data_IF_118730163332
#
_entry.id   IF_118730163332
#
_cell.length_a   1.000
_cell.length_b   1.000
_cell.length_c   1.000
_cell.angle_alpha   90.00
_cell.angle_beta   90.00
_cell.angle_gamma   90.00
#
_symmetry.space_group_name_H-M   'P 1'
#
loop_
_entity.id
_entity.type
_entity.pdbx_description
1 polymer ?
#
# COMPACT_ATOMS: atom_id res chain seq x y z
N UNK A 1 16.58 24.21 -4.16
CA UNK A 1 16.88 22.87 -3.42
C UNK A 1 16.05 22.38 -3.52
N UNK A 2 15.48 21.33 -3.47
CA UNK A 2 13.92 20.32 -3.13
C UNK A 2 13.76 20.21 -1.59
N UNK A 3 12.79 19.87 -0.94
CA UNK A 3 12.72 20.03 0.04
C UNK A 3 11.99 18.15 0.46
N UNK A 4 10.85 18.02 -0.52
CA UNK A 4 10.29 17.13 0.16
C UNK A 4 10.98 15.57 -0.53
N UNK A 5 11.02 14.72 0.17
CA UNK A 5 11.74 13.12 0.07
C UNK A 5 10.82 12.55 -1.27
N UNK A 6 11.77 11.71 -1.82
CA UNK A 6 11.22 10.73 -2.95
C UNK A 6 11.68 9.20 -2.13
N UNK A 7 10.75 8.81 -1.91
CA UNK A 7 10.62 7.26 -1.76
C UNK A 7 10.32 6.10 -2.91
N UNK A 8 11.47 5.35 -3.24
CA UNK A 8 11.36 4.64 -4.67
C UNK A 8 10.86 3.35 -4.62
N UNK A 9 10.41 2.52 -5.11
CA UNK A 9 10.04 1.10 -4.91
C UNK A 9 11.36 0.56 -5.94
N UNK A 10 11.98 -0.20 -5.69
CA UNK A 10 13.00 -0.91 -6.33
C UNK A 10 12.51 -2.63 -6.61
N UNK A 11 12.78 -2.61 -8.10
CA UNK A 11 12.75 -3.68 -8.44
C UNK A 11 13.59 -4.78 -9.60
N UNK A 12 13.46 -5.67 -10.39
CA UNK A 12 14.12 -6.06 -11.03
C UNK A 12 15.39 -5.43 -12.55
N UNK A 13 14.13 -4.11 -12.37
CA UNK A 13 15.10 -3.04 -13.49
C UNK A 13 15.79 -2.36 -13.02
N UNK A 14 15.62 -1.81 -11.49
CA UNK A 14 16.14 -1.00 -10.66
C UNK A 14 17.31 -1.14 -9.59
N UNK A 15 17.32 -2.20 -9.56
CA UNK A 15 18.09 -3.18 -8.49
C UNK A 15 19.90 -3.15 -8.85
N UNK A 16 20.18 -2.95 -9.79
CA UNK A 16 21.78 -2.26 -10.22
C UNK A 16 22.46 -1.25 -9.26
N UNK A 17 23.40 -1.40 -9.15
CA UNK A 17 23.88 -0.51 -8.67
C UNK A 17 24.01 0.73 -9.53
N UNK A 18 24.60 0.44 -11.02
CA UNK A 18 24.07 1.85 -11.89
C UNK A 18 23.26 2.77 -11.95
N UNK A 19 21.64 1.41 -12.14
CA UNK A 19 20.69 2.19 -11.85
C UNK A 19 20.34 3.10 -10.42
N UNK A 20 20.44 2.10 -9.22
CA UNK A 20 20.87 2.93 -8.19
C UNK A 20 21.51 4.32 -7.68
N UNK A 21 22.29 4.21 -8.39
CA UNK A 21 23.53 5.66 -8.64
C UNK A 21 22.65 6.69 -9.58
N UNK A 22 22.24 6.37 -10.38
CA UNK A 22 21.22 7.15 -11.32
C UNK A 22 20.16 7.76 -10.43
N UNK A 23 19.55 6.43 -10.23
CA UNK A 23 18.38 7.10 -9.68
C UNK A 23 18.74 8.03 -8.12
N UNK A 24 19.47 7.71 -7.20
CA UNK A 24 20.13 9.24 -6.47
C UNK A 24 20.51 10.13 -6.94
N UNK A 25 21.35 10.42 -8.26
CA UNK A 25 21.59 11.24 -8.66
C UNK A 25 20.40 12.36 -9.14
N UNK A 26 19.30 11.45 -9.58
CA UNK A 26 17.71 12.27 -9.89
C UNK A 26 16.93 12.51 -8.76
N UNK A 27 17.32 12.29 -7.77
CA UNK A 27 16.53 12.20 -6.27
C UNK A 27 15.83 11.69 -5.59
N UNK A 28 16.33 10.65 -5.99
CA UNK A 28 15.47 9.15 -4.48
C UNK A 28 16.74 9.62 -3.45
N UNK A 29 15.43 9.58 -2.32
CA UNK A 29 16.07 9.41 -1.10
C UNK A 29 15.88 8.33 0.28
N UNK A 30 14.80 7.21 -0.59
CA UNK A 30 14.53 6.02 0.02
C UNK A 30 14.40 4.99 -0.73
N UNK A 31 14.96 3.69 -0.21
CA UNK A 31 14.39 2.50 -1.30
C UNK A 31 13.42 2.12 -0.60
N UNK A 32 12.25 1.86 -1.30
CA UNK A 32 11.31 0.43 -0.98
C UNK A 32 11.55 -0.53 -1.50
N UNK A 33 11.33 -1.46 -0.30
CA UNK A 33 11.35 -2.85 -1.02
C UNK A 33 9.32 -3.34 -0.25
N UNK A 34 9.04 -3.93 -1.50
CA UNK A 34 7.98 -4.18 -1.22
C UNK A 34 7.74 -6.17 -1.43
N UNK A 35 7.28 -6.38 0.16
CA UNK A 35 7.63 -7.99 -0.01
C UNK A 35 5.87 -8.21 -0.30
N UNK A 36 5.30 -7.49 -0.75
CA UNK A 36 4.13 -8.72 -1.55
C UNK A 36 5.01 -9.58 -2.78
N UNK A 37 6.15 -9.43 -3.24
CA UNK A 37 6.92 -9.86 -4.16
C UNK A 37 8.56 -10.15 -3.95
N UNK A 38 9.06 -10.80 -4.75
CA UNK A 38 10.38 -11.67 -4.44
C UNK A 38 10.66 -12.32 -3.43
N UNK A 39 12.02 -12.35 -2.86
CA UNK A 39 12.37 -13.33 -1.85
C UNK A 39 13.44 -12.30 -1.39
N UNK A 40 13.46 -13.54 -0.31
CA UNK A 40 15.15 -12.66 0.72
C UNK A 40 16.18 -12.68 0.65
N UNK A 41 16.67 -13.35 -0.74
CA UNK A 41 18.21 -13.50 -1.74
C UNK A 41 17.93 -11.96 -2.54
N UNK A 42 16.99 -11.92 -3.03
CA UNK A 42 16.64 -10.57 -3.94
C UNK A 42 16.56 -9.66 -3.39
N UNK A 43 15.61 -9.15 -2.21
CA UNK A 43 15.71 -8.23 -1.60
C UNK A 43 17.13 -7.74 -0.57
N UNK A 44 18.13 -8.93 -0.36
CA UNK A 44 19.15 -8.63 0.42
C UNK A 44 20.34 -8.17 -0.61
N UNK A 45 20.27 -8.83 -1.56
CA UNK A 45 20.75 -8.28 -2.84
C UNK A 45 20.74 -6.28 -3.42
N UNK A 46 19.53 -6.86 -3.17
CA UNK A 46 19.37 -5.05 -3.51
C UNK A 46 19.85 -3.92 -2.45
N UNK A 47 19.52 -4.83 -0.98
CA UNK A 47 19.96 -3.72 0.07
C UNK A 47 21.47 -3.71 -0.17
N UNK A 48 21.98 -4.95 -0.44
CA UNK A 48 23.65 -4.70 -0.47
C UNK A 48 24.17 -3.75 -1.33
N UNK A 49 23.31 -3.71 -2.86
CA UNK A 49 23.91 -2.80 -3.98
C UNK A 49 23.89 -1.40 -3.65
N UNK A 50 22.76 -1.10 -2.72
CA UNK A 50 22.30 0.51 -2.28
C UNK A 50 23.52 0.79 -0.92
N UNK A 51 23.53 0.21 -0.46
CA UNK A 51 24.81 -0.21 1.10
C UNK A 51 26.16 0.30 0.04
N UNK A 52 26.71 -0.46 -1.06
CA UNK A 52 27.57 -0.33 -2.04
C UNK A 52 27.83 1.18 -2.67
N UNK A 53 26.83 1.24 -2.89
CA UNK A 53 26.47 2.82 -3.66
C UNK A 53 26.79 3.89 -2.80
N UNK A 54 26.54 3.81 -1.81
CA UNK A 54 26.23 5.10 -0.59
C UNK A 54 27.76 4.97 -0.28
N UNK A 55 28.39 3.86 -0.01
CA UNK A 55 29.29 3.39 0.57
C UNK A 55 30.44 4.21 -0.82
N UNK A 56 30.03 3.80 -2.36
CA UNK A 56 31.12 4.44 -3.49
C UNK A 56 31.12 6.29 -3.45
N UNK A 57 29.92 6.68 -3.32
CA UNK A 57 29.72 7.62 -3.68
C UNK A 57 29.67 8.52 -2.80
N UNK A 58 29.20 8.42 -1.45
CA UNK A 58 29.51 8.72 0.37
C UNK A 58 27.70 9.69 -0.22
N UNK A 59 26.84 9.38 -0.75
CA UNK A 59 25.74 9.66 -1.04
C UNK A 59 24.70 9.28 0.13
N UNK A 60 23.75 9.69 0.88
CA UNK A 60 22.74 9.22 2.11
C UNK A 60 21.57 8.53 1.51
N UNK A 61 21.00 7.26 1.84
CA UNK A 61 19.71 7.30 1.07
C UNK A 61 19.05 6.35 2.68
N UNK A 62 17.99 5.66 2.71
CA UNK A 62 17.55 5.23 3.94
C UNK A 62 16.66 3.75 3.17
N UNK A 63 16.37 2.65 3.98
CA UNK A 63 15.64 1.61 2.98
C UNK A 63 14.50 1.44 4.48
N UNK A 64 13.35 1.33 3.46
CA UNK A 64 11.62 1.10 3.77
C UNK A 64 11.33 -0.32 3.57
N UNK A 65 11.03 -1.08 4.27
CA UNK A 65 10.64 -2.77 4.24
C UNK A 65 9.01 -2.57 4.23
N UNK A 66 8.40 -2.47 3.29
CA UNK A 66 6.85 -2.22 3.20
C UNK A 66 6.48 -3.88 3.30
N UNK A 67 5.77 -3.96 4.15
CA UNK A 67 5.13 -5.70 4.50
C UNK A 67 4.18 -5.75 3.59
N UNK A 68 3.53 -7.32 3.00
CA UNK A 68 2.78 -7.69 2.58
C UNK A 68 1.28 -7.27 3.15
N UNK A 69 0.84 -7.57 4.38
CA UNK A 69 -0.17 -7.42 5.24
C UNK A 69 -1.27 -8.55 5.43
N UNK A 70 -2.08 -8.27 6.02
CA UNK A 70 -3.46 -9.32 5.82
C UNK A 70 -3.97 -8.96 4.66
N UNK A 71 -4.25 -9.82 3.90
CA UNK A 71 -5.08 -9.35 2.73
C UNK A 71 -6.06 -10.46 2.64
N UNK A 72 -7.55 -10.20 2.23
CA UNK A 72 -8.68 -11.39 1.90
C UNK A 72 -8.24 -11.49 0.12
N UNK A 73 -8.73 -12.40 -0.63
CA UNK A 73 -8.38 -12.94 -1.43
C UNK A 73 -9.85 -13.94 -2.01
N UNK A 74 -10.49 -13.96 -3.27
CA UNK A 74 -10.84 -14.37 -4.03
C UNK A 74 -9.71 -16.03 -4.11
N UNK A 75 -10.22 -17.37 -4.39
CA UNK A 75 -9.19 -18.10 -4.92
C UNK A 75 -9.28 -18.58 -5.95
N UNK A 76 -9.75 -19.93 -6.68
CA UNK A 76 -9.18 -20.61 -8.15
C UNK A 76 -10.60 -20.67 -8.80
N UNK A 77 -10.59 -20.49 -10.00
CA UNK A 77 -11.79 -20.43 -11.10
C UNK A 77 -11.72 -21.79 -11.84
N UNK A 78 -13.12 -22.09 -12.09
CA UNK A 78 -12.61 -23.44 -12.83
C UNK A 78 -12.17 -23.45 -14.17
N UNK A 79 -11.21 -24.32 -14.83
CA UNK A 79 -10.12 -24.22 -15.52
C UNK A 79 -9.38 -23.14 -15.62
N UNK A 80 -9.30 -22.45 -14.50
CA UNK A 80 -8.51 -20.83 -14.45
C UNK A 80 -9.03 -20.17 -15.26
N UNK A 81 -9.85 -19.98 -15.97
CA UNK A 81 -10.86 -19.38 -16.90
C UNK A 81 -11.32 -17.80 -15.81
N UNK A 82 -11.55 -16.68 -16.16
CA UNK A 82 -12.36 -15.52 -15.53
C UNK A 82 -13.25 -15.88 -16.14
N UNK A 83 -14.46 -15.30 -15.22
CA UNK A 83 -16.07 -15.31 -15.38
C UNK A 83 -16.32 -14.17 -15.32
N UNK A 84 -17.97 -13.79 -16.48
CA UNK A 84 -18.14 -12.74 -16.23
C UNK A 84 -19.85 -12.62 -15.55
N UNK A 85 -19.83 -11.64 -14.48
CA UNK A 85 -20.75 -11.48 -13.63
C UNK A 85 -21.90 -10.65 -14.19
N UNK A 86 -22.90 -10.46 -13.91
CA UNK A 86 -24.05 -9.58 -13.84
C UNK A 86 -24.91 -9.09 -13.34
N UNK A 87 -25.33 -7.67 -13.49
CA UNK A 87 -25.98 -7.03 -12.49
C UNK A 87 -27.27 -7.72 -11.80
N UNK A 88 -27.55 -7.63 -10.72
CA UNK A 88 -28.76 -8.21 -10.37
C UNK A 88 -28.52 -9.73 -10.03
N UNK A 89 -27.49 -10.68 -10.16
CA UNK A 89 -27.38 -11.99 -10.20
C UNK A 89 -27.13 -12.17 -8.66
N UNK A 90 -27.62 -13.47 -8.27
CA UNK A 90 -26.89 -13.96 -7.06
C UNK A 90 -25.85 -14.61 -7.00
N UNK A 91 -24.89 -14.34 -6.38
CA UNK A 91 -23.47 -14.58 -5.83
C UNK A 91 -22.69 -14.77 -5.13
N UNK A 92 -22.53 -16.20 -4.56
CA UNK A 92 -22.14 -16.68 -3.61
C UNK A 92 -20.67 -16.87 -2.85
N UNK A 93 -20.47 -16.23 -1.74
CA UNK A 93 -18.57 -16.13 -1.30
C UNK A 93 -18.82 -17.68 -0.19
N UNK A 94 -17.68 -18.40 -0.37
CA UNK A 94 -17.80 -19.66 0.89
C UNK A 94 -16.33 -18.98 1.51
N UNK A 95 -16.27 -19.65 2.66
CA UNK A 95 -15.24 -20.03 3.23
C UNK A 95 -14.59 -21.25 3.37
N UNK A 96 -15.20 -22.48 2.55
CA UNK A 96 -14.28 -23.51 2.25
C UNK A 96 -13.49 -23.58 0.95
N UNK A 97 -12.25 -23.48 1.47
CA UNK A 97 -11.08 -23.77 0.56
C UNK A 97 -10.65 -24.53 -0.86
N UNK A 98 -11.77 -25.44 -0.14
CA UNK A 98 -12.05 -26.61 -1.55
C UNK A 98 -12.41 -26.49 -2.73
N UNK A 99 -13.28 -25.61 -2.46
CA UNK A 99 -14.56 -25.32 -3.49
C UNK A 99 -13.64 -24.10 -4.72
N UNK A 100 -13.68 -24.70 -6.03
CA UNK A 100 -13.43 -24.35 -7.22
C UNK A 100 -14.39 -23.44 -7.56
N UNK A 101 -14.31 -22.05 -7.87
CA UNK A 101 -15.12 -20.92 -8.15
C UNK A 101 -15.74 -21.33 -9.50
N UNK A 102 -16.60 -20.80 -9.75
CA UNK A 102 -17.21 -20.16 -10.76
C UNK A 102 -18.53 -19.22 -11.10
N UNK A 103 -19.57 -19.04 -12.09
CA UNK A 103 -20.65 -18.10 -11.86
C UNK A 103 -21.16 -17.46 -11.22
N UNK A 104 -21.29 -18.29 -10.28
CA UNK A 104 -22.26 -19.02 -9.05
C UNK A 104 -21.59 -18.44 -7.52
N UNK A 105 -20.69 -19.12 -6.91
CA UNK A 105 -20.16 -19.27 -5.93
C UNK A 105 -18.15 -19.44 -6.19
N UNK A 106 -17.86 -18.50 -5.33
CA UNK A 106 -16.54 -18.40 -5.42
C UNK A 106 -15.84 -18.81 -3.61
N UNK A 107 -14.88 -19.12 -3.75
CA UNK A 107 -14.24 -19.51 -2.39
C UNK A 107 -13.54 -17.93 -1.74
N UNK A 108 -13.10 -17.91 -0.48
CA UNK A 108 -11.98 -16.53 -0.18
C UNK A 108 -11.18 -17.37 0.71
N UNK A 109 -10.36 -16.91 1.13
CA UNK A 109 -8.93 -17.08 1.92
C UNK A 109 -8.89 -16.69 3.49
N UNK A 110 -10.34 -15.74 4.15
CA UNK A 110 -10.34 -15.38 5.00
C UNK A 110 -11.62 -16.64 5.74
N UNK A 111 -11.36 -16.87 7.00
CA UNK A 111 -12.04 -17.86 7.78
C UNK A 111 -13.32 -17.21 8.15
N UNK A 112 -12.93 -15.88 8.71
CA UNK A 112 -13.97 -15.10 9.87
C UNK A 112 -14.70 -14.74 8.90
N UNK A 113 -15.27 -14.63 7.06
CA UNK A 113 -15.50 -14.01 6.40
C UNK A 113 -17.03 -13.60 6.64
N UNK A 114 -17.95 -15.43 7.12
CA UNK A 114 -18.89 -15.26 7.38
C UNK A 114 -19.64 -14.40 8.75
N UNK A 115 -18.41 -14.35 9.65
CA UNK A 115 -18.62 -13.80 11.14
C UNK A 115 -18.53 -12.32 10.92
N UNK A 116 -18.08 -11.57 10.30
CA UNK A 116 -17.35 -10.30 9.99
C UNK A 116 -18.62 -9.72 9.60
N UNK A 117 -18.79 -9.81 8.28
CA UNK A 117 -20.09 -9.48 7.66
C UNK A 117 -21.58 -9.45 7.85
N UNK A 118 -22.38 -8.56 7.90
CA UNK A 118 -23.94 -8.72 7.85
C UNK A 118 -24.62 -8.39 6.75
N UNK A 119 -25.67 -8.58 6.96
CA UNK A 119 -26.90 -8.29 5.96
C UNK A 119 -26.77 -6.63 5.77
N UNK A 120 -27.01 -6.56 4.06
CA UNK A 120 -26.62 -5.28 3.50
C UNK A 120 -25.14 -4.02 3.68
N UNK A 121 -24.30 -4.75 4.31
CA UNK A 121 -22.75 -4.95 3.90
C UNK A 121 -22.37 -5.32 2.14
N UNK A 122 -21.37 -4.30 1.88
CA UNK A 122 -20.69 -4.35 0.47
C UNK A 122 -19.56 -4.64 0.91
N UNK A 123 -19.77 -5.94 -0.54
CA UNK A 123 -18.20 -6.61 -0.95
C UNK A 123 -18.20 -6.14 -1.75
N UNK A 124 -16.63 -5.67 -1.87
CA UNK A 124 -15.87 -5.22 -3.59
C UNK A 124 -14.77 -5.99 -3.69
N UNK A 125 -14.75 -6.68 -4.86
CA UNK A 125 -13.66 -7.32 -5.90
C UNK A 125 -13.14 -6.90 -6.54
N UNK A 126 -11.49 -7.14 -6.66
CA UNK A 126 -10.76 -6.58 -7.94
C UNK A 126 -10.72 -4.85 -8.08
N UNK A 127 -9.96 -4.33 -6.57
CA UNK A 127 -9.49 -2.74 -6.70
C UNK A 127 -11.41 -2.15 -6.78
N UNK A 128 -12.09 -2.84 -6.04
CA UNK A 128 -13.84 -2.41 -6.33
C UNK A 128 -14.00 -2.60 -7.66
N UNK A 129 -13.54 -2.99 -8.52
CA UNK A 129 -14.05 -3.35 -10.09
C UNK A 129 -15.56 -4.18 -10.13
N UNK A 130 -16.03 -4.72 -8.99
CA UNK A 130 -17.19 -5.46 -8.68
C UNK A 130 -17.76 -5.35 -7.52
N UNK A 131 -19.07 -4.27 -7.19
CA UNK A 131 -19.56 -4.52 -6.03
C UNK A 131 -20.64 -5.41 -5.79
N UNK A 132 -20.84 -5.60 -4.52
CA UNK A 132 -21.91 -6.49 -4.19
C UNK A 132 -22.29 -5.85 -2.92
N UNK A 133 -23.27 -6.61 -2.75
CA UNK A 133 -24.44 -6.44 -1.72
C UNK A 133 -24.83 -7.98 -0.54
N UNK A 134 -24.49 -7.79 0.46
CA UNK A 134 -24.60 -9.16 1.07
C UNK A 134 -26.26 -9.50 1.56
N UNK A 135 -26.58 -10.47 1.08
CA UNK A 135 -28.51 -9.95 1.30
C UNK A 135 -28.57 -11.38 1.98
N UNK A 136 -27.61 -12.65 2.26
CA UNK A 136 -28.00 -13.21 3.86
C UNK A 136 -26.87 -13.89 4.13
N UNK A 137 -26.26 -14.68 5.27
CA UNK A 137 -25.13 -15.46 5.88
C UNK A 137 -25.93 -17.05 5.87
N UNK A 138 -25.61 -17.58 5.72
CA UNK A 138 -25.69 -18.70 5.59
C UNK A 138 -24.45 -19.75 5.91
N UNK A 139 -24.27 -20.54 7.18
CA UNK A 139 -23.31 -21.24 7.45
C UNK A 139 -21.94 -20.86 7.23
N UNK A 140 -21.18 -21.25 6.29
CA UNK A 140 -19.97 -20.78 5.84
C UNK A 140 -19.89 -20.58 4.16
N UNK A 141 -21.32 -19.85 3.90
CA UNK A 141 -21.59 -18.63 2.93
C UNK A 141 -22.36 -17.73 3.33
N UNK A 142 -21.62 -16.11 2.25
CA UNK A 142 -22.05 -15.19 2.26
C UNK A 142 -23.23 -15.26 0.78
N UNK A 143 -24.28 -15.17 0.99
CA UNK A 143 -25.21 -15.01 -0.04
C UNK A 143 -25.07 -13.19 -0.77
N UNK A 144 -24.45 -12.87 -1.74
CA UNK A 144 -24.94 -11.33 -2.01
C UNK A 144 -25.57 -10.94 -3.72
N UNK A 145 -26.32 -10.34 -3.82
CA UNK A 145 -26.66 -9.62 -5.09
C UNK A 145 -25.51 -8.48 -5.71
N UNK A 146 -25.14 -9.18 -7.12
CA UNK A 146 -24.15 -8.02 -7.93
C UNK A 146 -24.50 -6.81 -8.17
N UNK A 147 -23.96 -5.72 -8.50
CA UNK A 147 -24.84 -4.43 -7.99
C UNK A 147 -24.18 -4.02 -9.75
N UNK A 148 -23.07 -4.44 -10.13
CA UNK A 148 -22.91 -3.61 -11.41
C UNK A 148 -22.21 -5.41 -12.41
N UNK A 149 -21.94 -5.25 -13.53
CA UNK A 149 -21.06 -6.46 -14.52
C UNK A 149 -19.91 -5.95 -14.44
N UNK A 150 -19.44 -7.03 -13.98
CA UNK A 150 -17.77 -7.20 -14.36
C UNK A 150 -17.13 -8.44 -14.37
N UNK A 151 -16.16 -8.32 -14.68
CA UNK A 151 -15.39 -9.97 -15.25
C UNK A 151 -14.33 -10.09 -14.08
N UNK A 152 -15.00 -11.32 -13.20
CA UNK A 152 -13.83 -12.02 -11.98
C UNK A 152 -12.94 -12.73 -12.43
N UNK A 153 -11.44 -12.05 -12.19
CA UNK A 153 -10.45 -13.56 -12.24
C UNK A 153 -9.82 -14.17 -10.90
N UNK A 154 -8.98 -15.36 -11.01
CA UNK A 154 -8.63 -16.04 -9.62
C UNK A 154 -7.89 -14.80 -8.70
N UNK A 155 -7.90 -15.31 -7.59
CA UNK A 155 -6.71 -14.31 -6.98
C UNK A 155 -7.02 -12.79 -6.59
N UNK A 156 -8.45 -12.31 -6.41
CA UNK A 156 -8.23 -10.81 -6.67
C UNK A 156 -8.78 -10.40 -4.91
N UNK A 157 -8.17 -9.07 -5.21
CA UNK A 157 -8.65 -8.79 -4.00
C UNK A 157 -10.11 -8.47 -3.15
N UNK A 158 -10.38 -8.77 -1.96
CA UNK A 158 -11.33 -8.31 -1.32
C UNK A 158 -11.54 -7.58 -0.47
N UNK A 159 -12.42 -6.50 -0.83
CA UNK A 159 -12.51 -5.52 0.35
C UNK A 159 -14.08 -5.33 1.27
N UNK A 160 -14.56 -5.01 2.25
CA UNK A 160 -14.84 -4.59 3.24
C UNK A 160 -15.83 -3.46 3.83
N UNK A 161 -15.82 -2.79 2.70
CA UNK A 161 -16.11 -1.21 3.49
C UNK A 161 -16.99 -0.82 4.83
N UNK A 162 -16.33 -0.17 5.56
CA UNK A 162 -16.51 -0.22 6.78
C UNK A 162 -17.01 -1.43 7.91
N UNK A 163 -16.16 -2.14 7.47
CA UNK A 163 -16.28 -3.64 8.36
C UNK A 163 -15.35 -3.99 9.10
N UNK A 164 -15.42 -4.08 10.28
CA UNK A 164 -13.89 -4.34 11.39
C UNK A 164 -13.29 -6.14 10.96
N UNK A 165 -12.13 -6.10 10.59
CA UNK A 165 -11.85 -7.30 9.91
C UNK A 165 -10.96 -8.06 11.12
N UNK A 166 -11.37 -8.95 11.76
CA UNK A 166 -10.75 -9.55 12.78
C UNK A 166 -9.15 -10.89 12.04
N UNK A 167 -8.79 -10.18 11.35
CA UNK A 167 -7.44 -10.48 10.51
C UNK A 167 -6.47 -9.94 11.48
N UNK A 168 -5.39 -10.59 12.04
CA UNK A 168 -4.34 -10.27 12.64
C UNK A 168 -3.66 -8.92 12.07
N UNK A 169 -2.59 -8.43 12.69
CA UNK A 169 -1.88 -7.29 12.23
C UNK A 169 -1.16 -7.50 11.16
N UNK A 170 0.00 -8.48 11.66
CA UNK A 170 0.85 -9.54 10.68
C UNK A 170 0.18 -10.60 10.43
N UNK A 171 0.56 -11.40 9.13
CA UNK A 171 0.73 -12.38 9.13
C UNK A 171 1.82 -13.23 9.30
N UNK A 172 2.07 -14.80 9.21
CA UNK A 172 3.52 -15.32 9.96
C UNK A 172 4.10 -15.33 8.93
N UNK A 173 4.25 -14.50 7.61
CA UNK A 173 5.00 -14.43 6.19
C UNK A 173 5.73 -12.43 7.21
N UNK A 174 4.76 -12.02 7.19
CA UNK A 174 4.99 -10.56 7.39
C UNK A 174 6.00 -10.70 8.81
N UNK A 175 5.72 -11.94 10.01
CA UNK A 175 6.46 -11.88 11.12
C UNK A 175 8.25 -12.30 10.79
N UNK A 176 7.84 -13.04 9.35
CA UNK A 176 9.27 -13.25 9.23
C UNK A 176 10.17 -12.55 8.60
N UNK A 177 9.00 -11.63 8.02
CA UNK A 177 9.54 -10.46 6.33
C UNK A 177 10.45 -9.41 7.68
N UNK A 178 9.63 -9.04 8.84
CA UNK A 178 10.46 -8.08 10.03
C UNK A 178 11.26 -8.69 10.47
N UNK A 179 11.99 -10.17 10.89
CA UNK A 179 13.03 -10.57 11.34
C UNK A 179 14.11 -10.26 10.32
N UNK A 180 13.54 -10.55 9.06
CA UNK A 180 14.80 -10.78 8.12
C UNK A 180 14.86 -8.76 7.69
N UNK A 181 14.19 -7.59 8.75
CA UNK A 181 14.45 -6.42 8.21
C UNK A 181 15.10 -6.30 9.30
N UNK A 182 14.77 -6.86 10.73
CA UNK A 182 16.06 -6.61 11.19
C UNK A 182 17.26 -7.33 11.70
N UNK A 183 16.98 -8.47 10.46
CA UNK A 183 18.38 -9.01 10.44
C UNK A 183 19.42 -7.63 9.51
N UNK A 184 18.89 -7.51 8.33
CA UNK A 184 19.39 -6.61 7.24
C UNK A 184 19.73 -5.25 7.84
N UNK A 185 18.78 -4.84 9.21
CA UNK A 185 19.32 -3.49 9.77
C UNK A 185 18.58 -2.23 8.66
N UNK A 186 17.48 -2.70 8.21
CA UNK A 186 16.64 -1.24 7.25
C UNK A 186 16.25 -0.27 8.74
N UNK A 187 15.56 1.07 7.86
CA UNK A 187 15.63 1.99 8.76
C UNK A 187 14.51 1.94 9.22
N UNK A 188 13.07 1.79 8.21
CA UNK A 188 11.64 1.93 8.27
C UNK A 188 11.21 0.75 7.72
N UNK A 189 10.09 0.61 8.54
CA UNK A 189 9.11 -0.54 8.12
C UNK A 189 7.48 0.14 8.05
N UNK A 190 7.23 -0.06 6.70
CA UNK A 190 5.68 0.18 5.98
C UNK A 190 4.74 -1.01 6.48
N UNK A 191 4.32 -0.59 7.53
CA UNK A 191 3.23 -1.69 7.84
C UNK A 191 1.65 -1.52 7.59
N UNK A 192 1.51 -2.45 6.68
CA UNK A 192 -0.15 -2.75 5.84
C UNK A 192 -1.30 -2.96 6.59
N UNK A 193 -1.91 -2.68 6.19
CA UNK A 193 -3.42 -2.65 7.02
C UNK A 193 -3.53 -2.71 8.30
N UNK A 194 -3.31 -0.97 8.49
CA UNK A 194 -2.94 -1.18 10.05
C UNK A 194 -4.57 -0.46 10.32
N UNK A 195 -5.52 -1.01 11.32
CA UNK A 195 -6.67 -0.82 11.45
C UNK A 195 -6.49 -0.04 12.92
N UNK A 196 -5.89 -0.11 14.05
CA UNK A 196 -5.92 0.06 15.09
C UNK A 196 -4.57 0.13 16.14
N UNK A 197 -4.37 0.57 16.85
CA UNK A 197 -3.59 0.79 18.20
C UNK A 197 -2.66 -0.17 18.32
N UNK A 198 -3.15 -1.11 18.56
CA UNK A 198 -2.93 -2.89 18.61
C UNK A 198 -2.21 -3.05 17.70
N UNK A 199 -2.65 -3.25 16.68
CA UNK A 199 -1.55 -3.78 15.41
C UNK A 199 -0.45 -2.93 15.86
N UNK A 200 -0.46 -2.10 16.05
CA UNK A 200 0.96 -0.92 16.08
C UNK A 200 2.08 -1.91 17.39
N UNK A 201 1.44 -1.48 17.82
CA UNK A 201 1.71 -1.87 19.68
C UNK A 201 2.27 -3.63 19.12
N UNK A 202 1.84 -4.75 18.42
CA UNK A 202 2.49 -5.97 18.14
C UNK A 202 3.24 -5.88 17.34
N UNK A 203 3.54 -5.10 16.29
CA UNK A 203 4.24 -4.45 15.56
C UNK A 203 5.92 -4.31 16.02
N UNK A 204 5.68 -3.47 17.39
CA UNK A 204 6.89 -3.39 18.11
C UNK A 204 7.42 -3.79 18.68
N UNK A 205 6.38 -4.69 19.49
CA UNK A 205 6.99 -5.91 20.48
C UNK A 205 7.64 -6.66 19.18
N UNK A 206 7.17 -6.91 18.26
CA UNK A 206 8.01 -8.07 17.30
C UNK A 206 9.42 -7.62 16.74
N UNK A 207 9.49 -6.26 16.60
CA UNK A 207 10.77 -5.65 16.27
C UNK A 207 12.07 -5.61 17.48
N UNK A 208 11.06 -5.17 18.71
CA UNK A 208 11.82 -5.02 19.37
C UNK A 208 12.28 -6.53 20.06
N UNK A 209 11.81 -7.46 20.29
CA UNK A 209 12.22 -8.84 19.95
C UNK A 209 13.11 -9.66 19.38
N UNK A 210 13.73 -8.68 18.03
CA UNK A 210 14.51 -9.00 17.34
C UNK A 210 15.56 -8.15 17.18
N UNK A 211 15.52 -6.88 18.23
CA UNK A 211 16.81 -6.08 18.24
C UNK A 211 16.48 -4.96 17.40
N UNK A 212 15.40 -4.84 16.67
CA UNK A 212 14.69 -3.83 15.82
C UNK A 212 14.36 -2.61 16.27
N UNK A 213 14.75 -2.07 17.63
CA UNK A 213 13.69 -1.10 19.08
C UNK A 213 14.07 0.46 17.89
N UNK A 214 14.92 0.67 16.94
CA UNK A 214 15.35 1.98 16.39
C UNK A 214 14.99 1.63 14.82
N UNK A 215 14.04 0.17 14.59
CA UNK A 215 13.26 1.10 13.04
C UNK A 215 12.38 1.38 13.63
N UNK A 216 11.91 2.31 12.91
CA UNK A 216 10.65 3.53 12.95
C UNK A 216 9.42 2.56 12.30
N UNK A 217 8.43 2.78 12.39
CA UNK A 217 7.19 2.38 12.23
C UNK A 217 6.14 3.11 11.51
N UNK A 218 6.67 3.07 10.04
CA UNK A 218 5.22 3.51 8.99
C UNK A 218 4.23 3.51 9.41
N UNK A 219 2.47 3.26 9.54
CA UNK A 219 1.38 2.66 9.41
C UNK A 219 1.08 3.10 8.39
N UNK A 220 0.66 2.54 7.36
CA UNK A 220 0.00 2.61 6.18
C UNK A 220 -1.26 2.47 6.39
N UNK A 221 -2.30 3.51 5.78
CA UNK A 221 -3.86 4.40 6.53
C UNK A 221 -4.08 3.59 4.80
N UNK A 222 -5.10 2.28 4.92
CA UNK A 222 -5.75 2.06 3.58
C UNK A 222 -7.37 1.72 3.62
N UNK A 223 -8.20 1.71 4.49
CA UNK A 223 -8.75 1.26 4.61
C UNK A 223 -9.97 2.29 6.13
N UNK A 224 -11.22 2.28 5.82
CA UNK A 224 -12.48 3.08 6.57
C UNK A 224 -12.23 2.80 8.31
N UNK A 225 -11.79 1.90 8.52
CA UNK A 225 -10.83 1.35 10.17
C UNK A 225 -9.97 2.08 11.14
N UNK A 226 -8.63 2.18 9.57
CA UNK A 226 -7.86 2.87 10.36
C UNK A 226 -7.70 4.21 10.36
N UNK A 227 -8.90 4.73 8.79
CA UNK A 227 -9.06 5.63 9.24
C UNK A 227 -9.74 6.91 10.83
N UNK A 228 -10.76 5.88 10.97
CA UNK A 228 -11.59 6.53 11.90
C UNK A 228 -10.83 6.23 13.18
N UNK A 229 -9.71 5.36 13.27
CA UNK A 229 -8.74 5.30 14.84
C UNK A 229 -7.87 6.08 14.62
N UNK A 230 -7.64 6.91 13.35
CA UNK A 230 -6.23 7.40 13.07
C UNK A 230 -5.22 8.18 14.05
N UNK A 231 -6.20 8.75 15.00
CA UNK A 231 -5.21 9.48 16.25
C UNK A 231 -4.65 8.48 16.89
N UNK A 232 -5.23 7.44 17.17
CA UNK A 232 -4.51 6.21 17.98
C UNK A 232 -3.61 5.78 17.37
N UNK A 233 -3.61 5.43 16.30
CA UNK A 233 -2.62 4.76 15.19
C UNK A 233 -1.19 5.83 15.34
N UNK A 234 -1.86 7.50 14.72
CA UNK A 234 -0.88 8.26 15.02
C UNK A 234 0.21 8.52 16.03
N UNK A 235 -0.42 8.34 17.21
CA UNK A 235 -0.14 8.41 18.66
C UNK A 235 1.47 7.08 18.90
N UNK A 236 1.12 6.10 18.43
CA UNK A 236 1.17 4.53 18.42
C UNK A 236 2.96 4.70 17.51
N UNK A 237 2.62 5.60 16.52
CA UNK A 237 3.53 4.99 15.07
C UNK A 237 4.81 6.02 15.01
N UNK A 238 5.36 5.93 14.75
CA UNK A 238 6.49 6.86 13.94
C UNK A 238 6.22 7.71 13.07
N UNK A 239 5.69 7.23 11.88
CA UNK A 239 5.06 7.68 10.71
C UNK A 239 3.91 7.69 10.58
N UNK A 240 3.56 8.05 9.08
CA UNK A 240 2.16 7.10 8.20
C UNK A 240 2.22 7.50 6.90
N UNK A 241 1.61 5.99 6.64
CA UNK A 241 1.62 6.78 4.52
C UNK A 241 0.29 6.48 4.58
N UNK A 242 0.25 7.53 3.74
CA UNK A 242 -1.48 7.75 3.16
C UNK A 242 -1.68 6.74 1.25
N UNK A 243 -2.45 5.82 1.47
CA UNK A 243 -2.57 4.96 0.67
C UNK A 243 -3.77 4.82 -0.25
N UNK A 244 -3.91 5.98 -1.03
CA UNK A 244 -4.89 6.59 -1.37
C UNK A 244 -5.93 5.73 -2.49
N UNK A 245 -4.73 4.88 -2.98
CA UNK A 245 -5.13 3.80 -3.82
C UNK A 245 -6.30 2.51 -3.70
N UNK A 246 -6.20 2.19 -2.00
CA UNK A 246 -6.49 1.52 -1.29
C UNK A 246 -7.84 1.92 -0.63
N UNK A 247 -7.08 2.81 -0.45
CA UNK A 247 -8.62 3.90 0.60
C UNK A 247 -9.58 4.28 -0.66
N UNK A 248 -9.13 4.56 -1.43
CA UNK A 248 -10.44 4.65 -2.23
C UNK A 248 -10.94 3.60 -2.85
N UNK A 249 -10.93 2.45 -2.47
CA UNK A 249 -11.88 1.06 -2.52
C UNK A 249 -12.44 1.19 -0.95
N UNK A 250 -11.72 1.76 -0.62
CA UNK A 250 -12.72 1.61 1.10
C UNK A 250 -13.34 2.74 1.13
N UNK A 251 -13.41 3.82 1.04
CA UNK A 251 -14.21 5.11 1.18
C UNK A 251 -14.86 5.69 -0.13
N UNK A 252 -16.08 6.70 0.26
CA UNK A 252 -16.29 7.65 -0.92
C UNK A 252 -15.41 8.24 -1.68
N UNK A 253 -15.01 7.85 -2.93
CA UNK A 253 -14.20 8.76 -3.47
C UNK A 253 -13.67 10.30 -3.71
N UNK A 254 -14.93 11.08 -3.21
CA UNK A 254 -14.63 12.36 -2.61
C UNK A 254 -14.22 12.40 -1.66
N UNK A 255 -14.23 11.52 -0.65
CA UNK A 255 -13.35 12.07 0.63
C UNK A 255 -11.92 11.28 1.10
N UNK A 256 -11.54 10.71 -0.09
CA UNK A 256 -10.26 10.10 -0.01
C UNK A 256 -8.98 11.62 -0.35
N UNK A 257 -9.73 12.53 -0.34
CA UNK A 257 -8.94 14.27 -0.77
C UNK A 257 -8.67 14.73 0.66
N UNK A 258 -10.07 14.68 1.22
CA UNK A 258 -9.85 15.30 2.37
C UNK A 258 -9.42 14.27 3.64
N UNK A 259 -9.61 13.21 3.92
CA UNK A 259 -8.82 12.19 4.63
C UNK A 259 -7.18 12.29 4.37
N UNK A 260 -6.94 12.38 2.71
CA UNK A 260 -5.29 12.87 3.07
C UNK A 260 -4.59 14.24 3.70
N UNK A 261 -5.62 14.88 3.40
CA UNK A 261 -4.95 16.61 4.04
C UNK A 261 -5.08 16.63 5.32
N UNK A 262 -6.34 15.82 6.04
CA UNK A 262 -6.90 15.63 7.83
C UNK A 262 -5.05 15.14 8.46
N UNK A 263 -5.29 13.69 7.76
CA UNK A 263 -3.83 13.04 7.33
C UNK A 263 -2.43 13.69 7.94
N UNK A 264 -1.94 14.22 6.92
CA UNK A 264 -1.16 15.23 6.70
C UNK A 264 -1.01 15.97 7.76
N UNK A 265 -2.17 17.13 8.09
CA UNK A 265 -2.17 18.18 8.83
C UNK A 265 -1.71 17.54 10.47
N UNK A 266 -2.28 16.04 10.49
CA UNK A 266 -2.36 16.01 11.61
C UNK A 266 -1.07 15.27 11.82
N UNK A 267 -0.11 14.88 10.88
CA UNK A 267 1.24 14.36 11.45
C UNK A 267 2.22 15.36 11.42
N UNK A 268 1.74 17.02 10.47
CA UNK A 268 2.97 17.82 10.80
C UNK A 268 2.41 18.79 12.26
N UNK A 269 1.82 18.62 12.99
CA UNK A 269 1.36 18.76 14.15
C UNK A 269 1.82 17.66 15.11
N UNK A 270 2.01 16.10 14.50
CA UNK A 270 2.70 15.49 15.80
C UNK A 270 4.10 14.68 15.70
N UNK A 271 4.48 16.19 14.61
CA UNK A 271 5.76 16.18 13.94
C UNK A 271 6.46 14.31 13.77
N UNK A 272 5.46 14.06 13.09
CA UNK A 272 5.99 12.48 12.55
C UNK A 272 5.80 12.52 11.13
N UNK A 273 6.63 12.06 10.45
CA UNK A 273 7.05 11.88 8.55
C UNK A 273 5.78 11.77 8.47
N UNK A 274 5.37 12.03 7.20
CA UNK A 274 3.57 11.37 6.38
C UNK A 274 4.15 10.93 4.98
N UNK A 275 3.98 10.32 4.20
CA UNK A 275 4.66 9.54 2.85
C UNK A 275 3.03 9.61 2.31
N UNK A 276 2.64 10.42 1.18
CA UNK A 276 1.92 10.27 0.27
C UNK A 276 1.83 9.35 -0.53
N UNK A 277 1.20 8.33 -1.05
CA UNK A 277 1.71 7.07 -1.79
C UNK A 277 0.56 6.96 -2.96
N UNK A 278 0.72 6.15 -3.66
CA UNK A 278 0.02 4.98 -4.44
C UNK A 278 -0.66 5.98 -5.43
N UNK A 279 -0.94 5.85 -6.78
CA UNK A 279 -1.55 6.29 -8.13
C UNK A 279 -1.11 7.89 -8.07
N UNK A 280 0.23 8.00 -8.22
CA UNK A 280 1.34 9.59 -8.42
C UNK A 280 1.51 9.77 -9.38
N UNK A 281 2.48 8.72 -10.01
CA UNK A 281 2.89 8.50 -11.60
C UNK A 281 2.76 7.45 -12.61
N UNK A 282 1.55 7.04 -12.63
CA UNK A 282 0.90 5.98 -12.76
C UNK A 282 1.41 5.09 -14.36
N UNK A 283 0.78 6.55 -15.09
CA UNK A 283 1.06 6.28 -16.63
C UNK A 283 2.54 6.38 -17.16
N UNK A 284 3.41 6.73 -15.95
CA UNK A 284 4.77 6.42 -16.17
C UNK A 284 5.52 5.00 -16.37
N UNK A 285 4.64 3.90 -15.66
CA UNK A 285 4.68 2.59 -15.91
C UNK A 285 5.07 2.39 -17.70
N UNK A 286 4.18 2.70 -18.18
CA UNK A 286 4.04 2.82 -20.13
C UNK A 286 4.53 4.01 -20.71
N UNK A 287 4.45 5.15 -20.02
CA UNK A 287 4.59 6.64 -21.09
C UNK A 287 6.38 7.24 -20.51
N UNK A 288 6.79 8.08 -21.19
CA UNK A 288 7.88 8.87 -20.81
C UNK A 288 7.76 9.97 -20.32
N UNK A 289 5.84 10.23 -19.76
CA UNK A 289 6.11 11.50 -19.38
C UNK A 289 4.18 11.05 -18.75
N UNK A 290 4.07 11.86 -17.49
CA UNK A 290 3.16 11.61 -17.08
C UNK A 290 1.97 12.73 -17.54
N UNK A 291 0.37 12.47 -17.11
CA UNK A 291 -0.34 13.24 -17.52
C UNK A 291 -0.28 14.77 -16.60
N UNK A 292 -0.87 15.53 -16.94
CA UNK A 292 -1.26 16.77 -16.13
C UNK A 292 -2.12 16.63 -14.85
N UNK A 293 -2.72 15.55 -15.15
CA UNK A 293 -3.75 15.15 -13.49
C UNK A 293 -2.64 14.74 -12.68
N UNK A 294 -1.83 13.27 -12.93
CA UNK A 294 -0.57 13.30 -11.92
C UNK A 294 0.08 14.30 -11.32
N UNK A 295 0.82 14.60 -12.18
CA UNK A 295 1.71 15.98 -12.02
C UNK A 295 1.02 17.29 -11.04
N UNK A 296 -0.08 17.50 -11.14
CA UNK A 296 -1.00 18.19 -10.41
C UNK A 296 -1.27 18.08 -9.13
N UNK A 297 -1.28 16.37 -8.56
CA UNK A 297 -1.58 15.29 -7.68
C UNK A 297 -0.73 15.99 -6.68
N UNK A 298 0.93 15.26 -7.46
CA UNK A 298 2.01 15.59 -6.71
C UNK A 298 2.04 17.00 -6.18
N UNK A 299 1.67 17.97 -6.86
CA UNK A 299 1.89 19.37 -6.09
C UNK A 299 1.36 19.11 -5.31
N UNK A 300 -0.18 19.27 -5.81
CA UNK A 300 -1.23 19.37 -4.29
C UNK A 300 -0.72 18.89 -3.17
N UNK A 301 0.02 17.13 -3.00
CA UNK A 301 0.41 16.62 -2.08
C UNK A 301 1.29 17.22 -1.40
N UNK A 302 1.89 17.73 -2.22
CA UNK A 302 3.20 18.78 -1.84
C UNK A 302 2.81 19.94 -1.13
N UNK A 303 1.96 20.78 -1.37
CA UNK A 303 1.19 21.68 -0.84
C UNK A 303 0.53 21.41 0.21
N UNK A 304 -0.28 20.33 0.68
CA UNK A 304 -0.47 19.68 1.42
C UNK A 304 0.35 19.79 2.39
N UNK A 305 1.62 19.71 2.79
CA UNK A 305 2.86 19.46 3.75
C UNK A 305 3.41 18.33 3.90
N UNK A 306 3.31 17.07 2.55
CA UNK A 306 3.25 15.72 2.71
C UNK A 306 5.25 15.48 2.70
N UNK A 307 6.00 15.36 3.51
CA UNK A 307 7.23 14.91 3.80
C UNK A 307 7.83 14.29 2.72
N UNK A 308 7.28 13.48 2.22
CA UNK A 308 7.45 12.37 1.18
C UNK A 308 6.47 11.86 0.41
N UNK A 309 7.07 12.01 -1.31
CA UNK A 309 5.97 11.43 -1.89
C UNK A 309 6.59 9.50 -2.53
N UNK A 310 5.79 9.01 -3.12
CA UNK A 310 6.17 7.49 -3.68
C UNK A 310 6.20 7.35 -4.69
N UNK A 311 7.48 6.40 -5.27
CA UNK A 311 7.08 5.65 -6.72
C UNK A 311 6.70 4.32 -6.38
N UNK A 312 5.77 3.83 -6.65
CA UNK A 312 5.25 2.48 -6.82
C UNK A 312 5.93 1.57 -7.84
N UNK A 313 4.76 1.07 -8.72
CA UNK A 313 4.56 0.21 -10.00
C UNK A 313 5.96 1.32 -11.35
N UNK A 314 5.57 2.71 -11.11
CA UNK A 314 6.96 3.41 -11.96
C UNK A 314 8.44 2.76 -11.77
N UNK A 315 9.09 2.95 -10.57
CA UNK A 315 10.43 2.99 -10.68
C UNK A 315 10.55 1.39 -10.51
N UNK A 316 9.41 0.00 -9.82
CA UNK A 316 9.72 -1.13 -9.97
C UNK A 316 10.11 -1.93 -10.88
N UNK A 317 8.98 -1.85 -12.22
CA UNK A 317 9.06 -2.47 -13.36
C UNK A 317 8.52 -1.53 -14.52
N UNK A 318 8.43 -0.53 -14.19
CA UNK A 318 8.03 0.49 -15.58
C UNK A 318 9.14 1.14 -16.83
N UNK A 319 8.58 1.11 -17.49
CA UNK A 319 9.53 1.51 -18.92
C UNK A 319 10.71 2.65 -18.63
N UNK A 320 10.13 3.51 -17.90
CA UNK A 320 10.42 5.04 -17.63
C UNK A 320 11.13 5.66 -16.22
N UNK A 321 11.59 4.44 -15.29
CA UNK A 321 12.14 4.33 -13.60
C UNK A 321 12.67 5.67 -13.79
N UNK A 322 13.61 5.90 -14.54
CA UNK A 322 14.62 7.14 -14.39
C UNK A 322 13.96 8.28 -14.58
N UNK A 323 13.33 8.49 -15.52
CA UNK A 323 12.66 9.69 -16.27
C UNK A 323 11.35 9.68 -15.03
N UNK A 324 10.84 9.22 -14.52
CA UNK A 324 9.95 9.16 -13.15
C UNK A 324 10.18 9.28 -11.54
N UNK A 325 11.52 9.63 -11.72
CA UNK A 325 11.87 9.97 -10.64
C UNK A 325 12.90 11.70 -10.51
N UNK A 326 12.96 11.79 -11.80
CA UNK A 326 13.52 12.71 -12.53
C UNK A 326 12.06 13.86 -12.19
N UNK A 327 11.20 13.76 -12.91
CA UNK A 327 9.86 14.37 -13.06
C UNK A 327 9.67 14.61 -11.71
N UNK A 328 9.71 13.77 -11.33
CA UNK A 328 8.96 13.93 -9.38
C UNK A 328 9.84 15.21 -8.95
N UNK A 329 10.98 14.44 -9.10
CA UNK A 329 12.06 15.66 -8.08
C UNK A 329 12.25 17.07 -8.94
N UNK A 330 12.16 17.16 -10.37
CA UNK A 330 11.48 18.46 -10.62
C UNK A 330 9.79 19.30 -9.99
N UNK A 331 8.75 18.11 -9.93
CA UNK A 331 7.89 18.88 -9.12
C UNK A 331 8.10 19.14 -7.94
N UNK A 332 8.56 17.80 -6.94
CA UNK A 332 9.25 18.73 -5.73
C UNK A 332 10.58 19.84 -5.82
N UNK A 333 10.91 19.96 -6.58
CA UNK A 333 11.42 21.36 -6.57
C UNK A 333 10.85 22.58 -6.75
N UNK A 334 10.31 22.60 -7.88
CA UNK A 334 9.28 23.51 -8.30
C UNK A 334 7.73 23.55 -6.68
N UNK A 335 7.65 22.92 -6.73
CA UNK A 335 6.44 23.23 -5.35
C UNK A 335 7.38 22.84 -3.82
N UNK A 336 6.91 23.78 -3.01
CA UNK A 336 7.15 24.03 -1.78
C UNK A 336 5.89 23.46 -0.54
N UNK A 337 6.21 23.23 0.23
CA UNK A 337 5.15 23.10 1.15
C UNK A 337 4.47 24.93 1.18
N UNK A 338 3.55 24.53 2.05
CA UNK A 338 3.05 26.51 2.24
C UNK A 338 3.71 26.88 2.90
N UNK A 339 4.09 26.36 3.87
CA UNK A 339 4.50 27.37 5.79
C UNK A 339 6.29 28.05 5.06
N UNK A 340 6.70 27.29 3.77
CA UNK A 340 8.17 27.57 3.14
C UNK A 340 7.70 28.87 2.39
N UNK A 341 6.70 29.10 1.45
CA UNK A 341 6.36 30.15 0.76
C UNK A 341 6.57 31.57 1.29
N UNK A 342 7.68 32.35 0.33
CA UNK A 342 7.77 34.00 0.81
C UNK A 342 6.64 34.14 0.81
N UNK A 343 5.41 35.36 1.86
CA UNK A 343 4.71 36.20 2.01
C UNK A 343 4.64 36.94 1.04
#
# INVERSE_FOLDING_TARGET
MKKTKIVCTIGPKTESEEMLTKMLDAGMNVMRLNFSHGDYAEHGQRIQNLRNVMSKTGKKAAILLDTKGPEIRTIKLEGGNDVSLKAGQTFTFTTDKSVVGNNEIVAVTYEGFTSDLSVGNTVLVDDGLIGMEVTAIEGNKVVCKVLNNGDLGENKGVNLPGVSIALPALAEKDKQDLIFGCEQGVDFVAASFIRKRSDVVEIREHLKAHGGEKIQIISKIENQEGLNNFDEILEASDGIMVARGDLGVEIPVEEVIFAQKMMIEKCIRARKVVITATQMLDSMIKNPRPTRAEAGDVANAILDGTDAVMLSGESAKGKYPLEAVTIMATICETYRPRHDQPS
#
